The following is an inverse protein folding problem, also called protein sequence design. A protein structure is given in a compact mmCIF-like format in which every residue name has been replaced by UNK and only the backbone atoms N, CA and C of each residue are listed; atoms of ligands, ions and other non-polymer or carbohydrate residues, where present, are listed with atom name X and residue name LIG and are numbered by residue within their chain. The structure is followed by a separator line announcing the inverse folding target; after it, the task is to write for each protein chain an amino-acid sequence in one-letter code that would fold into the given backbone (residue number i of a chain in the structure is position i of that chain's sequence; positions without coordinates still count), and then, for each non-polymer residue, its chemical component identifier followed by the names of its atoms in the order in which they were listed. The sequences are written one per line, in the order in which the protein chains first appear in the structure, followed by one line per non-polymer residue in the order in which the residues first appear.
data_IF_554702575667
#
_entry.id   IF_554702575667
#
_cell.length_a   1.000
_cell.length_b   1.000
_cell.length_c   1.000
_cell.angle_alpha   90.00
_cell.angle_beta   90.00
_cell.angle_gamma   90.00
#
_symmetry.space_group_name_H-M   'P 1'
#
loop_
_entity.id
_entity.type
_entity.pdbx_description
1 polymer ?
#
# COMPACT_ATOMS: atom_id res chain seq x y z
N UNK A 1 10.59 -16.19 -20.86
CA UNK A 1 9.86 -14.71 -20.10
C UNK A 1 9.85 -15.41 -18.73
N UNK A 2 11.29 -14.75 -17.91
CA UNK A 2 10.64 -14.71 -16.34
C UNK A 2 9.86 -13.34 -15.72
N UNK A 3 8.84 -13.87 -15.70
CA UNK A 3 7.75 -12.53 -14.54
C UNK A 3 8.80 -12.25 -13.63
N UNK A 4 9.26 -11.46 -13.52
CA UNK A 4 10.04 -10.79 -12.10
C UNK A 4 9.67 -9.34 -11.55
N UNK A 5 9.09 -8.90 -9.87
CA UNK A 5 9.30 -7.95 -9.83
C UNK A 5 10.23 -6.42 -9.89
N UNK A 6 9.78 -5.69 -9.82
CA UNK A 6 11.65 -4.71 -9.63
C UNK A 6 11.15 -4.43 -8.50
N UNK A 7 12.89 -4.94 -7.25
CA UNK A 7 12.81 -4.76 -5.70
C UNK A 7 13.35 -3.14 -5.76
N UNK A 8 13.91 -2.46 -6.60
CA UNK A 8 14.53 -1.17 -5.83
C UNK A 8 13.36 -0.24 -5.54
N UNK A 9 12.29 -0.17 -6.49
CA UNK A 9 11.06 0.70 -6.98
C UNK A 9 10.12 -0.01 -5.92
N UNK A 10 10.19 -1.61 -5.39
CA UNK A 10 9.56 -1.54 -4.10
C UNK A 10 9.88 -1.11 -3.15
N UNK A 11 11.55 -1.22 -2.74
CA UNK A 11 12.10 -0.54 -1.67
C UNK A 11 12.24 0.87 -1.12
N UNK A 12 12.08 1.85 -2.90
CA UNK A 12 12.14 3.09 -2.39
C UNK A 12 10.81 3.62 -2.48
N UNK A 13 9.57 2.89 -2.47
CA UNK A 13 8.01 2.90 -2.06
C UNK A 13 8.09 3.02 -0.89
N UNK A 14 8.92 2.11 -0.24
CA UNK A 14 8.75 1.58 1.33
C UNK A 14 9.20 2.23 1.99
N UNK A 15 10.81 2.97 1.17
CA UNK A 15 11.41 4.07 1.61
C UNK A 15 10.81 5.17 2.11
N UNK A 16 9.69 5.66 1.02
CA UNK A 16 8.98 6.79 0.82
C UNK A 16 7.40 6.92 1.63
N UNK A 17 6.95 5.71 1.96
CA UNK A 17 5.93 5.64 2.97
C UNK A 17 6.49 5.62 3.95
N UNK A 18 7.69 5.53 4.35
CA UNK A 18 8.02 5.35 5.87
C UNK A 18 8.27 7.06 6.33
N UNK A 19 8.89 8.31 5.51
CA UNK A 19 8.65 9.00 5.69
C UNK A 19 7.78 9.83 6.32
N UNK A 20 6.07 9.25 5.93
CA UNK A 20 5.02 9.40 6.95
C UNK A 20 4.65 8.85 8.00
N UNK A 21 4.42 9.72 9.03
CA UNK A 21 4.65 9.30 10.78
C UNK A 21 5.67 8.97 11.04
N UNK A 22 6.90 9.86 11.37
CA UNK A 22 8.21 9.24 11.79
C UNK A 22 8.05 8.82 13.01
N UNK A 23 8.15 7.43 13.60
CA UNK A 23 8.75 6.98 14.53
C UNK A 23 9.84 7.12 15.39
N UNK A 24 9.71 6.79 16.50
CA UNK A 24 11.01 6.69 17.15
C UNK A 24 12.34 5.97 16.77
N UNK A 25 13.47 6.21 16.73
CA UNK A 25 14.91 5.34 16.50
C UNK A 25 14.54 4.84 15.15
N UNK A 26 13.91 5.39 14.01
CA UNK A 26 13.89 5.34 12.37
C UNK A 26 12.25 4.40 12.40
N UNK A 27 11.62 4.15 13.39
CA UNK A 27 10.36 3.63 13.27
C UNK A 27 9.19 4.68 12.33
N UNK A 28 7.77 3.49 12.53
CA UNK A 28 7.20 4.75 11.83
C UNK A 28 5.21 4.93 13.36
N UNK A 29 5.04 5.41 12.95
CA UNK A 29 4.27 6.17 13.84
C UNK A 29 2.67 6.55 12.80
N UNK A 30 2.17 5.35 12.87
CA UNK A 30 0.80 6.04 11.69
C UNK A 30 -0.43 5.31 12.35
N UNK A 31 -0.80 5.28 13.61
CA UNK A 31 -1.88 4.88 13.97
C UNK A 31 -3.21 5.41 13.04
N UNK A 32 -3.95 3.97 13.18
CA UNK A 32 -5.15 3.70 12.37
C UNK A 32 -5.85 5.31 13.14
N UNK A 33 -6.31 5.68 11.40
CA UNK A 33 -7.34 6.89 11.33
C UNK A 33 -6.94 8.04 11.92
N UNK A 34 -5.84 8.31 11.91
CA UNK A 34 -4.83 9.57 12.39
C UNK A 34 -4.70 10.58 11.35
N UNK A 35 -3.85 11.70 11.13
CA UNK A 35 -3.83 12.25 9.68
C UNK A 35 -3.00 11.74 9.01
N UNK A 36 -1.88 10.96 9.87
CA UNK A 36 -0.62 10.30 9.48
C UNK A 36 -0.98 8.63 8.36
N UNK A 37 -1.90 8.70 9.04
CA UNK A 37 -2.72 7.28 8.57
C UNK A 37 -3.58 7.55 7.31
N UNK A 38 -4.39 8.88 7.05
CA UNK A 38 -4.78 9.60 5.81
C UNK A 38 -3.85 9.98 5.09
N UNK A 39 -2.52 10.17 5.40
CA UNK A 39 -1.84 10.74 4.44
C UNK A 39 -1.47 9.35 3.96
N UNK A 40 -1.13 8.56 4.42
CA UNK A 40 -0.47 7.03 3.84
C UNK A 40 -1.11 6.72 3.07
N UNK A 41 -2.22 6.64 3.09
CA UNK A 41 -3.64 6.13 2.15
C UNK A 41 -3.64 6.88 1.29
N UNK A 42 -3.50 8.59 1.18
CA UNK A 42 -3.89 9.45 -0.11
C UNK A 42 -2.32 8.87 -0.94
N UNK A 43 -1.41 8.10 -0.01
CA UNK A 43 0.25 8.05 -0.95
C UNK A 43 0.07 6.95 -2.21
N UNK A 44 -0.79 6.13 -0.98
CA UNK A 44 -0.63 4.78 -1.51
C UNK A 44 -2.05 4.89 -2.77
N UNK A 45 -2.77 5.53 -2.89
CA UNK A 45 -4.07 6.12 -3.51
C UNK A 45 -3.25 6.90 -5.27
N UNK A 46 -2.21 7.46 -4.91
CA UNK A 46 -1.66 8.33 -5.59
C UNK A 46 -0.78 6.82 -6.90
N UNK A 47 -0.12 6.24 -5.92
CA UNK A 47 0.40 5.73 -6.55
C UNK A 47 -0.41 4.43 -7.34
N UNK A 48 -0.97 3.72 -6.75
CA UNK A 48 -2.31 2.95 -7.56
C UNK A 48 -2.87 3.81 -8.57
N UNK A 49 -3.39 4.48 -8.69
CA UNK A 49 -4.39 5.91 -9.53
C UNK A 49 -3.13 5.60 -10.99
N UNK A 50 -2.10 5.93 -10.55
CA UNK A 50 -0.66 6.04 -11.32
C UNK A 50 -0.72 4.38 -12.07
N UNK A 51 -0.45 3.29 -11.53
CA UNK A 51 -1.04 2.30 -12.21
C UNK A 51 -1.96 1.36 -12.87
N UNK A 52 -2.70 2.65 -12.90
CA UNK A 52 -4.06 2.24 -13.63
C UNK A 52 -5.28 1.46 -13.03
N UNK A 53 -5.08 1.61 -11.71
CA UNK A 53 -6.24 0.76 -10.73
C UNK A 53 -7.51 2.20 -10.35
N UNK A 54 -8.20 1.07 -10.27
CA UNK A 54 -10.17 1.74 -9.93
C UNK A 54 -9.96 2.24 -8.19
N UNK A 55 -10.51 2.75 -7.89
CA UNK A 55 -10.33 2.92 -6.10
C UNK A 55 -11.96 2.78 -5.46
N UNK A 56 -12.32 1.86 -4.46
CA UNK A 56 -13.21 1.43 -3.94
C UNK A 56 -12.72 1.72 -2.25
N UNK A 57 -13.84 1.99 -1.61
CA UNK A 57 -13.67 2.28 0.41
C UNK A 57 -14.87 1.85 0.89
N UNK A 58 -15.14 1.23 1.47
CA UNK A 58 -16.43 0.44 2.59
C UNK A 58 -16.38 1.29 2.96
N UNK A 59 -17.75 1.02 3.80
CA UNK A 59 -18.48 1.31 4.90
C UNK A 59 -17.27 1.59 6.58
N UNK A 60 -16.26 0.65 6.62
CA UNK A 60 -15.37 0.52 7.66
C UNK A 60 -13.98 1.09 7.38
N UNK A 61 -13.94 1.59 6.46
CA UNK A 61 -12.57 2.22 5.56
C UNK A 61 -11.52 1.36 5.27
N UNK A 62 -11.89 0.16 4.96
CA UNK A 62 -10.71 -1.03 3.86
C UNK A 62 -10.81 0.16 2.69
N UNK A 63 -9.18 0.08 2.10
CA UNK A 63 -8.81 0.79 0.88
C UNK A 63 -8.90 -0.13 -0.14
N UNK A 64 -9.35 -0.53 -1.16
CA UNK A 64 -9.31 -1.24 -2.11
C UNK A 64 -8.96 -0.44 -3.22
N UNK A 65 -7.85 -0.74 -3.99
CA UNK A 65 -7.36 -1.16 -5.89
C UNK A 65 -7.84 -1.86 -6.08
N UNK A 66 -7.73 -1.74 -7.47
CA UNK A 66 -8.43 -2.85 -8.54
C UNK A 66 -7.88 -2.57 -9.53
N UNK A 67 -7.02 -3.50 -10.13
CA UNK A 67 -6.78 -3.41 -11.90
C UNK A 67 -7.97 -4.46 -12.33
N UNK A 68 -8.45 -4.32 -13.48
CA UNK A 68 -9.44 -4.92 -13.95
C UNK A 68 -8.81 -6.05 -14.84
N UNK A 69 -9.41 -6.75 -14.84
CA UNK A 69 -9.30 -8.16 -15.55
C UNK A 69 -9.46 -8.41 -16.53
N UNK A 70 -9.63 -9.52 -17.79
CA UNK A 70 -10.19 -9.76 -18.90
C UNK A 70 -11.70 -9.58 -18.53
N UNK A 71 -11.83 -10.36 -17.35
CA UNK A 71 -13.78 -10.62 -17.12
C UNK A 71 -14.07 -10.10 -15.99
N UNK A 72 -14.25 -8.61 -16.33
CA UNK A 72 -14.70 -7.99 -14.90
C UNK A 72 -15.81 -8.25 -14.06
N UNK A 73 -16.56 -9.73 -14.55
CA UNK A 73 -17.55 -10.16 -13.40
C UNK A 73 -16.83 -11.60 -12.98
N UNK A 74 -15.28 -11.69 -13.09
CA UNK A 74 -15.22 -12.91 -12.20
C UNK A 74 -14.70 -12.23 -11.15
N UNK A 75 -14.46 -13.22 -9.66
CA UNK A 75 -14.46 -13.14 -8.49
C UNK A 75 -12.70 -12.13 -8.61
N UNK A 76 -11.96 -11.34 -7.51
CA UNK A 76 -11.52 -10.90 -7.73
C UNK A 76 -9.91 -11.95 -7.06
N UNK A 77 -8.71 -11.72 -7.37
CA UNK A 77 -7.60 -12.50 -6.54
C UNK A 77 -7.25 -10.76 -6.00
N UNK A 78 -7.28 -11.24 -4.56
CA UNK A 78 -7.06 -10.28 -3.35
C UNK A 78 -5.36 -10.39 -2.61
N UNK A 79 -5.12 -9.67 -2.63
CA UNK A 79 -3.77 -9.26 -1.93
C UNK A 79 -3.52 -7.97 -1.31
N UNK A 80 -2.81 -7.67 -0.01
CA UNK A 80 -2.89 -6.72 0.60
C UNK A 80 -2.12 -7.00 1.60
N UNK A 81 -2.13 -5.99 2.69
CA UNK A 81 -2.51 -6.16 4.29
C UNK A 81 -2.91 -4.80 5.22
N UNK A 82 -2.05 -4.04 5.59
CA UNK A 82 -2.33 -2.94 6.39
C UNK A 82 -1.43 -1.70 6.74
N UNK A 83 -1.78 -0.67 6.24
CA UNK A 83 -1.04 0.60 6.19
C UNK A 83 -0.34 1.52 7.71
N UNK A 84 -1.60 1.34 8.71
CA UNK A 84 -0.98 1.84 9.96
C UNK A 84 -0.29 1.02 10.90
N UNK A 85 0.61 1.83 11.91
CA UNK A 85 1.47 1.06 12.74
C UNK A 85 0.85 1.01 13.85
N UNK A 86 1.93 -0.21 15.12
CA UNK A 86 1.72 0.34 16.49
C UNK A 86 2.48 1.68 16.58
N UNK A 87 2.14 2.42 18.05
CA UNK A 87 3.14 3.84 18.28
C UNK A 87 4.72 3.80 18.09
N UNK A 88 5.77 2.84 18.26
CA UNK A 88 6.51 2.28 18.32
C UNK A 88 6.51 1.34 17.18
N UNK A 89 6.14 1.48 15.84
CA UNK A 89 6.20 0.05 14.73
C UNK A 89 7.15 1.15 14.01
N UNK A 90 7.62 -0.54 13.48
CA UNK A 90 8.76 -0.79 12.09
C UNK A 90 8.04 -0.40 10.71
N UNK A 91 9.31 0.06 9.87
CA UNK A 91 8.92 0.27 8.85
C UNK A 91 8.33 -0.80 7.26
N UNK A 92 8.02 -1.65 8.14
CA UNK A 92 8.06 -3.21 7.55
C UNK A 92 6.77 -3.86 7.76
N UNK A 93 6.43 -3.57 8.99
CA UNK A 93 5.07 -4.50 9.59
C UNK A 93 3.82 -3.87 9.23
N UNK A 94 2.77 -5.08 8.31
CA UNK A 94 1.87 -4.30 7.07
C UNK A 94 2.23 -3.88 6.25
N UNK A 95 2.84 -2.69 5.66
CA UNK A 95 3.11 -2.16 4.57
C UNK A 95 4.14 -2.85 3.42
N UNK A 96 4.54 -3.69 3.81
CA UNK A 96 5.51 -4.62 2.72
C UNK A 96 4.59 -4.97 2.15
N UNK A 97 3.50 -6.02 2.79
CA UNK A 97 2.44 -6.74 2.17
C UNK A 97 1.55 -5.38 0.87
N UNK A 98 1.51 -4.57 1.79
CA UNK A 98 0.25 -3.73 0.49
C UNK A 98 1.39 -3.27 -0.76
N UNK A 99 2.43 -2.71 -0.13
CA UNK A 99 3.43 -2.03 -1.47
C UNK A 99 3.71 -3.39 -2.47
N UNK A 100 4.20 -4.43 -1.40
CA UNK A 100 4.32 -5.89 -2.46
C UNK A 100 3.20 -6.15 -3.51
N UNK A 101 2.02 -5.95 -3.29
CA UNK A 101 0.77 -6.00 -4.17
C UNK A 101 0.75 -5.07 -5.07
N UNK A 102 1.12 -3.82 -5.04
CA UNK A 102 1.35 -2.91 -5.65
C UNK A 102 2.17 -2.88 -6.79
N UNK A 103 3.18 -3.53 -6.36
CA UNK A 103 4.69 -3.67 -6.77
C UNK A 103 4.05 -5.09 -7.98
N UNK A 104 3.54 -5.76 -7.55
CA UNK A 104 2.77 -7.17 -8.77
C UNK A 104 1.76 -6.29 -9.58
N UNK A 105 1.32 -5.43 -9.40
CA UNK A 105 0.30 -4.99 -10.39
C UNK A 105 1.22 -4.05 -11.01
N UNK A 106 2.21 -3.55 -11.04
CA UNK A 106 2.83 -2.48 -11.49
C UNK A 106 4.34 -3.47 -12.66
N UNK A 107 4.49 -4.98 -12.42
CA UNK A 107 4.97 -5.61 -13.23
C UNK A 107 4.37 -6.88 -14.33
#
# INVERSE_FOLDING_TARGET
MILKTNGERLWDSLMEMATIGPGERGGSRRLALTDFDIEGRKLFRNWADEAGCTFRMDTMGNLFARRNGKNPEAPPVLAGSHLDTQPSGGRFDGILGVLGALEVVRS
#
